data_IF_558194230934
#
_entry.id   IF_558194230934
#
_cell.length_a   1.000
_cell.length_b   1.000
_cell.length_c   1.000
_cell.angle_alpha   90.00
_cell.angle_beta   90.00
_cell.angle_gamma   90.00
#
_symmetry.space_group_name_H-M   'P 1'
#
loop_
_entity.id
_entity.type
_entity.pdbx_description
1 polymer ?
#
# COMPACT_ATOMS: atom_id res chain seq x y z
N UNK A 1 -39.21 -26.96 -17.86
CA UNK A 1 -38.96 -25.06 -17.34
C UNK A 1 -38.90 -25.25 -15.92
N UNK A 2 -38.75 -26.05 -14.65
CA UNK A 2 -37.81 -25.53 -13.31
C UNK A 2 -36.16 -25.49 -14.09
N UNK A 3 -35.37 -25.95 -14.96
CA UNK A 3 -34.14 -25.42 -14.97
C UNK A 3 -33.50 -24.06 -15.42
N UNK A 4 -34.40 -23.81 -16.44
CA UNK A 4 -34.55 -22.06 -16.93
C UNK A 4 -34.81 -21.06 -15.45
N UNK A 5 -36.18 -21.70 -15.08
CA UNK A 5 -35.92 -20.63 -13.77
C UNK A 5 -34.72 -20.34 -12.45
N UNK A 6 -34.58 -21.49 -11.97
CA UNK A 6 -32.86 -21.67 -11.08
C UNK A 6 -32.12 -21.00 -12.07
N UNK A 7 -31.56 -20.55 -13.40
CA UNK A 7 -30.30 -20.48 -13.83
C UNK A 7 -30.37 -18.47 -13.98
N UNK A 8 -32.00 -18.14 -13.94
CA UNK A 8 -32.14 -16.69 -14.46
C UNK A 8 -32.03 -16.08 -12.94
N UNK A 9 -32.74 -16.95 -11.86
CA UNK A 9 -32.88 -16.44 -10.61
C UNK A 9 -31.33 -16.35 -10.21
N UNK A 10 -30.31 -17.29 -10.25
CA UNK A 10 -29.11 -17.85 -9.95
C UNK A 10 -28.27 -16.20 -10.69
N UNK A 11 -28.69 -16.33 -11.55
CA UNK A 11 -27.58 -15.24 -12.63
C UNK A 11 -28.30 -13.72 -12.32
N UNK A 12 -29.39 -13.43 -11.95
CA UNK A 12 -30.16 -12.18 -11.26
C UNK A 12 -29.94 -11.68 -9.74
N UNK A 13 -29.62 -12.82 -9.08
CA UNK A 13 -28.83 -13.01 -7.65
C UNK A 13 -26.89 -12.52 -7.41
N UNK A 14 -26.71 -13.09 -9.01
CA UNK A 14 -25.22 -12.87 -8.74
C UNK A 14 -25.05 -11.06 -9.27
N UNK A 15 -25.90 -10.50 -10.19
CA UNK A 15 -25.54 -9.06 -10.70
C UNK A 15 -25.80 -8.58 -9.15
N UNK A 16 -27.17 -8.63 -8.32
CA UNK A 16 -27.23 -8.35 -7.12
C UNK A 16 -26.15 -8.06 -5.96
N UNK A 17 -25.81 -9.15 -5.53
CA UNK A 17 -24.56 -9.81 -4.94
C UNK A 17 -23.31 -8.54 -5.59
N UNK A 18 -22.44 -8.53 -6.95
CA UNK A 18 -21.92 -7.57 -7.25
C UNK A 18 -22.27 -6.48 -7.39
N UNK A 19 -23.44 -5.65 -7.16
CA UNK A 19 -23.57 -4.60 -6.75
C UNK A 19 -23.55 -4.19 -5.34
N UNK A 20 -23.80 -4.69 -4.52
CA UNK A 20 -23.38 -4.33 -3.44
C UNK A 20 -22.35 -4.75 -2.61
N UNK A 21 -20.69 -5.57 -3.38
CA UNK A 21 -19.62 -5.65 -3.38
C UNK A 21 -19.43 -4.58 -3.60
N UNK A 22 -19.68 -4.30 -4.70
CA UNK A 22 -18.66 -2.71 -4.89
C UNK A 22 -19.01 -1.61 -4.28
N UNK A 23 -20.28 -1.24 -3.92
CA UNK A 23 -19.92 -0.32 -2.84
C UNK A 23 -19.14 -1.05 -1.33
N UNK A 24 -18.99 -1.80 -0.90
CA UNK A 24 -18.35 -2.35 0.02
C UNK A 24 -17.09 -2.11 -0.45
N UNK A 25 -17.02 -2.40 -1.72
CA UNK A 25 -15.28 -1.97 -1.77
C UNK A 25 -15.07 -0.59 -2.13
N UNK A 26 -16.00 0.30 -2.60
CA UNK A 26 -15.38 1.51 -2.55
C UNK A 26 -15.90 2.70 -1.05
N UNK A 27 -16.76 1.97 -0.21
CA UNK A 27 -16.60 2.25 1.63
C UNK A 27 -14.90 1.85 1.74
N UNK A 28 -14.74 0.31 1.27
CA UNK A 28 -13.31 0.04 1.68
C UNK A 28 -12.13 1.02 1.22
N UNK A 29 -12.36 1.61 0.35
CA UNK A 29 -11.54 2.05 -0.47
C UNK A 29 -10.92 3.58 0.65
N UNK A 30 -11.94 4.48 1.12
CA UNK A 30 -11.76 5.23 2.32
C UNK A 30 -10.63 4.89 3.19
N UNK A 31 -10.06 3.85 3.70
CA UNK A 31 -9.16 3.65 4.31
C UNK A 31 -7.90 3.88 4.08
N UNK A 32 -7.49 3.82 3.22
CA UNK A 32 -6.33 4.39 2.54
C UNK A 32 -4.92 3.56 2.76
N UNK A 33 -4.08 4.06 2.74
CA UNK A 33 -2.83 3.58 3.55
C UNK A 33 -2.59 3.62 5.10
N UNK A 34 -3.43 4.30 5.75
CA UNK A 34 -3.58 4.54 7.06
C UNK A 34 -4.03 3.31 7.63
N UNK A 35 -4.47 2.29 7.08
CA UNK A 35 -4.82 0.90 7.75
C UNK A 35 -4.29 -0.13 7.98
N UNK A 36 -2.90 0.69 7.43
CA UNK A 36 -1.38 -0.16 7.55
C UNK A 36 -1.13 -0.96 9.12
N UNK A 37 -1.11 -1.92 9.83
CA UNK A 37 -0.40 -2.96 8.95
C UNK A 37 -1.96 -3.77 8.86
N UNK A 38 -2.91 -3.22 8.90
CA UNK A 38 -4.26 -4.11 8.42
C UNK A 38 -5.01 -3.57 7.01
N UNK A 39 -5.47 -4.75 6.51
CA UNK A 39 -6.42 -4.97 5.61
C UNK A 39 -7.33 -3.59 5.26
N UNK A 40 -8.02 -2.81 4.19
CA UNK A 40 -9.11 -2.24 3.86
C UNK A 40 -10.07 -3.14 3.91
N UNK A 41 -10.71 -3.25 4.79
CA UNK A 41 -11.90 -4.23 4.80
C UNK A 41 -13.15 -2.76 4.71
N UNK A 42 -14.26 -2.83 3.66
CA UNK A 42 -15.50 -2.35 3.84
C UNK A 42 -16.59 -3.53 4.26
N UNK A 43 -17.75 -3.06 4.37
CA UNK A 43 -19.12 -3.65 5.23
C UNK A 43 -20.24 -2.97 4.39
N UNK A 44 -21.70 -3.59 3.96
CA UNK A 44 -22.90 -3.09 3.85
C UNK A 44 -23.34 -3.66 4.12
N UNK A 45 -24.74 -3.45 5.25
CA UNK A 45 -25.92 -4.37 5.46
C UNK A 45 -27.20 -3.52 4.57
N UNK A 46 -27.96 -4.73 4.09
CA UNK A 46 -28.48 -4.81 2.54
C UNK A 46 -30.26 -5.47 3.43
N UNK A 47 -30.76 -4.33 3.60
CA UNK A 47 -32.51 -4.81 4.17
C UNK A 47 -33.52 -4.44 3.26
N UNK A 48 -34.24 -5.01 2.35
CA UNK A 48 -35.22 -5.06 1.21
C UNK A 48 -35.03 -3.87 0.28
N UNK A 49 -33.45 -4.66 -0.41
CA UNK A 49 -32.66 -3.93 -1.64
C UNK A 49 -32.61 -2.27 -1.46
N UNK A 50 -31.95 -1.48 0.06
CA UNK A 50 -31.53 -1.07 0.30
C UNK A 50 -30.18 -0.99 1.28
N UNK A 51 -29.45 0.19 1.05
CA UNK A 51 -28.17 -0.03 2.05
C UNK A 51 -28.82 0.73 3.70
N UNK A 52 -28.73 0.11 4.50
CA UNK A 52 -29.27 -0.10 5.93
C UNK A 52 -28.22 0.69 6.85
N UNK A 53 -27.18 -0.21 6.56
CA UNK A 53 -25.54 0.52 7.25
C UNK A 53 -24.52 -0.11 6.14
N UNK A 54 -23.14 1.07 6.29
CA UNK A 54 -22.32 0.67 6.02
C UNK A 54 -21.37 1.09 6.85
N UNK A 55 -19.71 0.30 6.80
CA UNK A 55 -18.95 0.88 7.80
C UNK A 55 -17.27 0.71 6.70
N UNK A 56 -16.39 1.32 7.26
CA UNK A 56 -14.65 0.60 6.72
C UNK A 56 -14.22 0.42 8.16
N UNK A 57 -13.18 -0.01 8.17
CA UNK A 57 -12.15 0.02 8.73
C UNK A 57 -10.80 1.49 8.20
N UNK A 58 -10.55 1.89 9.18
CA UNK A 58 -10.25 3.44 8.97
C UNK A 58 -8.49 3.47 9.36
N UNK A 59 -8.83 2.53 11.01
CA UNK A 59 -7.49 3.19 11.52
C UNK A 59 -6.98 1.42 12.16
N UNK A 60 -5.88 0.93 12.51
CA UNK A 60 -5.35 -0.17 13.85
C UNK A 60 -5.85 0.19 14.67
N UNK A 61 -6.93 -0.25 15.61
CA UNK A 61 -7.51 -0.45 16.72
C UNK A 61 -8.22 0.04 17.10
N UNK A 62 -9.20 0.54 16.37
CA UNK A 62 -10.48 1.00 16.11
C UNK A 62 -11.46 -0.60 15.47
N UNK A 63 -12.59 -0.12 15.85
CA UNK A 63 -13.80 -1.15 15.36
C UNK A 63 -13.50 -1.33 14.06
N UNK A 64 -13.83 -3.13 13.33
CA UNK A 64 -13.74 -3.11 12.17
C UNK A 64 -14.98 -2.63 11.15
N UNK A 65 -14.80 -3.27 10.18
CA UNK A 65 -15.80 -2.70 9.14
C UNK A 65 -17.21 -3.24 9.32
N UNK A 66 -17.47 -4.53 9.63
CA UNK A 66 -18.47 -5.03 10.06
C UNK A 66 -19.02 -4.57 11.25
N UNK A 67 -18.52 -3.94 12.46
CA UNK A 67 -18.92 -3.40 13.92
C UNK A 67 -19.57 -1.95 13.32
N UNK A 68 -19.39 -1.05 12.37
CA UNK A 68 -19.51 -0.12 11.97
C UNK A 68 -20.80 -0.04 11.31
N UNK A 69 -20.68 -0.82 10.26
CA UNK A 69 -21.55 -1.55 9.02
C UNK A 69 -23.26 -1.73 10.27
N UNK A 70 -23.07 -2.87 10.86
CA UNK A 70 -24.41 -3.52 12.20
C UNK A 70 -24.68 -2.30 12.99
N UNK A 71 -23.79 -1.06 13.84
CA UNK A 71 -23.99 -0.58 14.27
C UNK A 71 -24.96 0.50 13.76
N UNK A 72 -24.79 1.06 12.39
CA UNK A 72 -25.12 1.85 11.73
C UNK A 72 -26.56 1.44 11.16
N UNK A 73 -26.71 -0.20 10.86
CA UNK A 73 -27.93 -0.56 10.60
C UNK A 73 -28.88 -0.80 11.61
N UNK A 74 -28.56 -0.81 12.97
CA UNK A 74 -29.34 -1.25 14.38
C UNK A 74 -30.27 -2.13 13.90
N UNK A 75 -31.79 -2.14 14.37
CA UNK A 75 -32.27 -3.20 14.21
C UNK A 75 -32.67 -3.52 12.91
N UNK A 76 -32.46 -3.00 11.87
CA UNK A 76 -32.43 -3.28 10.29
C UNK A 76 -31.32 -4.31 10.02
N UNK A 77 -30.45 -4.44 11.02
CA UNK A 77 -29.81 -5.84 10.72
C UNK A 77 -30.80 -7.00 10.70
N UNK A 78 -31.99 -7.18 11.96
CA UNK A 78 -32.04 -8.46 11.94
C UNK A 78 -32.67 -9.01 10.35
N UNK A 79 -32.55 -10.29 9.94
CA UNK A 79 -33.27 -10.60 8.88
C UNK A 79 -32.12 -10.27 7.48
N UNK A 80 -31.43 -9.16 7.85
CA UNK A 80 -30.60 -8.71 6.68
C UNK A 80 -29.43 -9.32 5.95
N UNK A 81 -29.30 -9.03 4.81
CA UNK A 81 -27.91 -9.87 4.53
C UNK A 81 -26.42 -8.50 4.85
N UNK A 82 -25.33 -8.93 4.75
CA UNK A 82 -24.08 -8.37 4.83
C UNK A 82 -23.45 -8.17 3.98
N UNK A 83 -22.28 -7.75 2.91
CA UNK A 83 -21.78 -7.45 2.06
C UNK A 83 -20.23 -7.53 3.04
N UNK A 84 -19.33 -8.26 2.75
CA UNK A 84 -17.76 -8.13 3.43
C UNK A 84 -16.75 -7.93 1.95
N UNK A 85 -15.55 -6.84 2.27
CA UNK A 85 -14.69 -7.51 1.17
C UNK A 85 -13.83 -8.40 1.57
N UNK A 86 -13.63 -8.82 3.07
CA UNK A 86 -12.52 -9.78 3.72
C UNK A 86 -13.37 -10.87 4.59
N UNK A 87 -12.89 -12.01 4.77
CA UNK A 87 -13.58 -12.65 5.92
C UNK A 87 -13.65 -12.13 7.12
N UNK A 88 -14.98 -12.41 7.93
CA UNK A 88 -15.18 -11.70 9.10
C UNK A 88 -14.36 -12.19 10.12
N UNK A 89 -13.44 -11.97 11.28
CA UNK A 89 -12.37 -12.53 11.80
C UNK A 89 -13.38 -13.13 12.85
N UNK A 90 -12.41 -13.79 13.24
CA UNK A 90 -13.15 -15.53 14.52
C UNK A 90 -12.08 -15.62 15.42
N UNK A 91 -10.85 -14.64 15.87
CA UNK A 91 -10.51 -14.90 16.89
C UNK A 91 -10.25 -13.48 17.45
N UNK A 92 -10.45 -13.77 19.29
CA UNK A 92 -10.53 -11.99 20.08
C UNK A 92 -8.90 -11.92 19.93
N UNK A 93 -8.87 -10.20 19.06
CA UNK A 93 -7.70 -10.02 18.98
C UNK A 93 -7.79 -8.63 20.23
N UNK A 94 -7.47 -7.37 19.35
CA UNK A 94 -7.98 -6.16 19.81
C UNK A 94 -9.20 -5.85 20.52
N UNK A 95 -10.43 -6.45 19.37
CA UNK A 95 -11.38 -6.11 19.36
C UNK A 95 -12.22 -7.46 19.82
N UNK A 96 -13.49 -7.94 19.81
CA UNK A 96 -13.86 -8.74 19.77
C UNK A 96 -14.32 -9.21 17.98
N UNK A 97 -14.48 -10.89 17.91
CA UNK A 97 -14.49 -11.18 16.72
C UNK A 97 -15.82 -10.80 16.15
N UNK A 98 -15.76 -10.50 14.57
CA UNK A 98 -16.97 -9.67 13.86
C UNK A 98 -18.05 -11.23 13.67
N UNK A 99 -16.99 -11.82 13.56
CA UNK A 99 -18.62 -13.33 13.69
C UNK A 99 -19.61 -13.02 14.52
N UNK A 100 -18.75 -12.84 16.04
CA UNK A 100 -20.01 -13.22 16.46
C UNK A 100 -20.87 -11.63 16.60
N UNK A 101 -20.02 -11.00 16.23
CA UNK A 101 -21.15 -9.36 15.81
C UNK A 101 -22.30 -9.96 15.01
N UNK A 102 -21.62 -10.49 14.20
CA UNK A 102 -22.84 -10.76 13.00
C UNK A 102 -23.90 -11.88 13.28
N UNK A 103 -23.20 -12.82 14.38
CA UNK A 103 -24.58 -13.31 15.12
C UNK A 103 -25.61 -12.88 15.86
N UNK A 104 -25.16 -12.17 17.00
CA UNK A 104 -26.04 -11.34 17.25
C UNK A 104 -26.73 -9.89 16.99
N UNK A 105 -27.02 -9.47 15.89
CA UNK A 105 -27.07 -8.67 15.08
C UNK A 105 -28.43 -9.81 14.52
N UNK A 106 -28.60 -10.70 13.76
CA UNK A 106 -29.89 -11.51 13.39
C UNK A 106 -29.36 -11.73 12.38
N UNK A 107 -28.69 -11.22 11.59
CA UNK A 107 -28.32 -11.24 9.84
C UNK A 107 -28.15 -12.92 9.39
N UNK A 108 -29.28 -13.09 7.92
CA UNK A 108 -29.18 -14.51 7.85
C UNK A 108 -29.00 -14.79 6.59
N UNK A 109 -28.17 -13.92 5.97
CA UNK A 109 -26.79 -14.03 4.66
C UNK A 109 -25.78 -13.20 4.80
N UNK A 110 -24.49 -13.60 4.65
CA UNK A 110 -23.32 -12.91 4.35
C UNK A 110 -22.81 -13.44 3.32
N UNK A 111 -22.05 -12.53 2.42
CA UNK A 111 -21.85 -11.97 0.94
C UNK A 111 -20.26 -11.77 1.37
N UNK A 112 -18.86 -12.86 1.06
CA UNK A 112 -17.62 -12.57 1.32
C UNK A 112 -16.90 -12.30 -0.07
N UNK A 113 -16.25 -11.05 -0.24
CA UNK A 113 -15.61 -11.49 -1.13
C UNK A 113 -14.28 -12.28 -1.10
N UNK A 114 -13.38 -11.99 -0.43
CA UNK A 114 -12.34 -12.91 -0.61
C UNK A 114 -12.32 -13.64 0.92
N UNK A 115 -11.35 -14.82 0.58
CA UNK A 115 -10.87 -15.33 2.00
C UNK A 115 -10.04 -14.82 2.82
N UNK A 116 -9.94 -14.90 4.49
CA UNK A 116 -8.76 -14.40 4.96
C UNK A 116 -7.80 -15.71 4.23
N UNK A 117 -5.96 -14.95 4.21
CA UNK A 117 -4.99 -15.71 3.72
C UNK A 117 -3.83 -16.30 4.69
N UNK A 118 -4.46 -15.52 6.23
CA UNK A 118 -3.68 -16.31 7.50
C UNK A 118 -3.45 -17.50 7.81
N UNK A 119 -3.34 -18.40 7.82
CA UNK A 119 -3.28 -19.82 8.16
C UNK A 119 -4.00 -20.48 9.37
N UNK A 120 -3.67 -19.25 10.07
CA UNK A 120 -4.92 -19.27 11.53
C UNK A 120 -5.70 -18.77 11.62
N UNK A 121 -6.38 -18.12 10.60
CA UNK A 121 -7.89 -17.51 10.16
C UNK A 121 -8.82 -18.08 9.25
N UNK A 122 -8.13 -18.82 8.44
CA UNK A 122 -8.61 -18.48 6.84
C UNK A 122 -9.68 -19.79 7.21
N UNK A 123 -10.56 -19.27 6.77
CA UNK A 123 -12.13 -19.87 6.42
C UNK A 123 -13.11 -20.17 7.71
N UNK A 124 -12.11 -19.90 9.09
CA UNK A 124 -12.60 -20.03 10.31
C UNK A 124 -13.98 -19.24 10.99
N UNK A 125 -14.08 -17.65 10.22
CA UNK A 125 -15.14 -17.31 10.07
C UNK A 125 -16.14 -17.42 9.85
N UNK A 126 -15.75 -18.15 8.05
CA UNK A 126 -17.12 -18.65 7.65
C UNK A 126 -17.32 -20.05 7.79
N UNK A 127 -16.87 -21.08 8.60
CA UNK A 127 -16.93 -22.13 9.05
C UNK A 127 -18.31 -21.50 10.15
N UNK A 128 -17.68 -20.72 10.89
CA UNK A 128 -18.36 -20.72 12.05
C UNK A 128 -20.02 -20.26 12.05
N UNK A 129 -19.98 -18.89 10.81
CA UNK A 129 -21.35 -18.30 10.40
C UNK A 129 -22.32 -19.59 9.73
N UNK A 130 -22.13 -20.33 9.09
CA UNK A 130 -22.66 -21.33 8.58
C UNK A 130 -22.96 -22.00 9.47
N UNK A 131 -22.11 -23.08 10.36
CA UNK A 131 -22.53 -23.56 11.76
C UNK A 131 -23.90 -23.31 12.33
N UNK A 132 -23.73 -22.31 12.05
CA UNK A 132 -25.01 -21.16 13.38
C UNK A 132 -26.24 -21.02 11.96
N UNK A 133 -26.25 -21.64 10.86
CA UNK A 133 -26.92 -21.65 9.93
C UNK A 133 -27.41 -20.29 9.31
N UNK A 134 -26.55 -19.34 9.37
CA UNK A 134 -26.40 -18.21 8.30
C UNK A 134 -25.61 -18.50 6.80
N UNK A 135 -26.67 -17.98 5.71
CA UNK A 135 -26.06 -19.03 4.36
C UNK A 135 -24.79 -17.91 3.73
N UNK A 136 -23.58 -18.30 3.60
CA UNK A 136 -23.14 -17.46 3.52
C UNK A 136 -21.96 -17.98 1.80
N UNK A 137 -22.47 -17.04 1.38
CA UNK A 137 -21.63 -17.48 -0.31
C UNK A 137 -20.48 -16.03 -0.20
N UNK A 138 -19.41 -16.67 -0.79
CA UNK A 138 -17.83 -16.61 -0.88
C UNK A 138 -17.45 -16.45 -2.54
N UNK A 139 -16.89 -15.30 -2.96
CA UNK A 139 -15.83 -15.13 -4.10
C UNK A 139 -16.68 -14.01 -4.70
N UNK A 140 -17.42 -13.51 -4.08
CA UNK A 140 -18.12 -12.12 -5.03
C UNK A 140 -17.09 -10.74 -5.19
N UNK A 141 -16.39 -10.92 -6.69
CA UNK A 141 -15.91 -9.68 -6.81
C UNK A 141 -14.33 -9.82 -5.98
N UNK A 142 -13.73 -11.13 -6.07
CA UNK A 142 -12.90 -11.77 -5.60
C UNK A 142 -11.52 -11.28 -5.97
N UNK A 143 -11.35 -10.96 -7.49
CA UNK A 143 -10.34 -10.53 -8.02
C UNK A 143 -10.16 -9.07 -7.59
N UNK A 144 -11.04 -8.25 -7.64
CA UNK A 144 -10.88 -6.74 -7.12
C UNK A 144 -10.57 -6.47 -5.94
N UNK A 145 -10.98 -7.48 -4.84
CA UNK A 145 -10.95 -6.98 -3.51
C UNK A 145 -9.93 -7.35 -2.92
N UNK A 146 -9.05 -8.29 -4.15
CA UNK A 146 -7.55 -8.99 -3.82
C UNK A 146 -6.90 -8.10 -4.37
N UNK A 147 -6.93 -7.01 -5.30
CA UNK A 147 -6.44 -6.06 -5.95
C UNK A 147 -6.24 -5.16 -5.01
N UNK A 148 -7.36 -4.39 -4.32
CA UNK A 148 -7.19 -3.52 -2.85
C UNK A 148 -6.31 -3.76 -2.27
N UNK A 149 -6.38 -5.27 -1.84
CA UNK A 149 -5.50 -5.64 -0.71
C UNK A 149 -4.30 -6.18 -0.91
N UNK A 150 -3.93 -6.12 -2.20
CA UNK A 150 -2.69 -6.50 -2.72
C UNK A 150 -1.40 -6.62 -2.04
N UNK A 151 -0.74 -4.88 -1.52
CA UNK A 151 -0.07 -5.08 -0.35
C UNK A 151 -0.11 -5.97 0.62
N UNK A 152 -1.31 -6.20 1.54
CA UNK A 152 -1.66 -7.09 2.77
C UNK A 152 -0.87 -8.17 2.14
N UNK A 153 -1.38 -9.09 1.32
CA UNK A 153 -1.09 -10.27 0.93
C UNK A 153 -0.20 -10.41 0.72
N UNK A 154 0.37 -9.32 -0.36
CA UNK A 154 1.74 -9.81 -0.49
C UNK A 154 2.90 -9.70 0.70
N UNK A 155 2.84 -8.59 1.70
CA UNK A 155 3.21 -8.99 2.94
C UNK A 155 3.13 -10.09 3.61
N UNK A 156 1.94 -10.71 3.87
CA UNK A 156 1.80 -11.92 4.40
C UNK A 156 2.10 -13.16 3.68
N UNK A 157 2.42 -13.74 2.29
CA UNK A 157 3.18 -14.35 1.71
C UNK A 157 4.56 -14.44 1.51
N UNK A 158 5.15 -12.98 1.59
CA UNK A 158 6.62 -13.11 1.27
C UNK A 158 7.35 -12.13 2.70
N UNK A 159 6.57 -12.18 3.79
CA UNK A 159 7.40 -11.62 4.64
C UNK A 159 7.78 -10.10 4.55
N UNK A 160 7.76 -9.54 2.89
CA UNK A 160 8.13 -7.88 2.98
C UNK A 160 7.12 -7.08 2.78
N UNK A 161 7.47 -5.79 2.61
CA UNK A 161 6.13 -5.14 1.75
C UNK A 161 6.63 -5.16 0.63
N UNK A 162 5.53 -4.52 -0.38
CA UNK A 162 5.39 -4.62 -1.76
C UNK A 162 5.78 -3.39 -2.13
N UNK A 163 6.97 -3.33 -3.15
CA UNK A 163 7.75 -1.97 -3.29
C UNK A 163 7.64 -1.42 -4.51
N UNK A 164 7.04 -0.38 -4.93
CA UNK A 164 6.80 0.28 -5.70
C UNK A 164 7.76 1.70 -6.30
N UNK A 165 8.60 1.75 -7.21
CA UNK A 165 9.56 2.03 -7.68
C UNK A 165 8.44 3.20 -8.74
N UNK A 166 8.69 4.51 -8.29
CA UNK A 166 7.98 5.74 -8.72
C UNK A 166 9.31 6.56 -9.19
N UNK A 167 9.64 6.89 -10.72
CA UNK A 167 10.30 7.69 -11.04
C UNK A 167 9.57 8.99 -12.08
N UNK A 168 10.41 9.90 -11.83
CA UNK A 168 10.05 10.68 -13.27
C UNK A 168 11.32 11.03 -14.54
N UNK A 169 10.72 11.00 -15.33
CA UNK A 169 11.43 10.65 -16.42
C UNK A 169 11.12 11.60 -17.58
N UNK A 170 12.23 12.08 -18.18
CA UNK A 170 11.81 12.93 -19.60
C UNK A 170 11.63 11.46 -20.89
N UNK A 171 11.09 12.05 -21.65
CA UNK A 171 10.84 10.89 -23.08
C UNK A 171 12.09 10.51 -23.17
N UNK A 172 13.29 10.89 -22.99
CA UNK A 172 14.63 10.45 -23.44
C UNK A 172 15.09 9.17 -22.15
N UNK A 173 14.02 9.14 -21.42
CA UNK A 173 14.51 8.11 -20.46
C UNK A 173 15.55 8.69 -19.20
N UNK A 174 15.56 10.08 -18.71
CA UNK A 174 15.93 10.35 -18.08
C UNK A 174 16.07 11.21 -16.78
N UNK A 175 16.23 10.86 -15.73
CA UNK A 175 15.94 11.51 -14.16
C UNK A 175 16.39 12.55 -13.88
N UNK A 176 17.30 13.29 -14.14
CA UNK A 176 18.33 14.47 -13.98
C UNK A 176 19.14 14.87 -14.98
N UNK A 177 19.61 16.15 -15.45
CA UNK A 177 20.82 16.91 -16.16
C UNK A 177 22.06 15.49 -15.42
N UNK A 178 23.32 15.58 -15.90
CA UNK A 178 24.61 14.77 -15.50
C UNK A 178 25.11 16.08 -14.20
N UNK A 179 24.58 17.18 -14.00
CA UNK A 179 25.43 18.02 -13.06
C UNK A 179 24.66 17.66 -11.61
N UNK A 180 23.36 16.70 -11.81
CA UNK A 180 22.44 16.51 -10.83
C UNK A 180 20.89 17.14 -10.55
N UNK A 181 21.31 18.41 -11.32
CA UNK A 181 19.74 19.14 -11.40
C UNK A 181 18.61 18.94 -11.93
N UNK A 182 17.37 18.08 -11.28
CA UNK A 182 16.59 17.61 -11.45
C UNK A 182 14.99 17.78 -11.21
N UNK A 183 14.98 19.29 -10.96
CA UNK A 183 13.89 20.17 -10.53
C UNK A 183 12.86 20.15 -11.58
N UNK A 184 11.78 19.21 -11.39
CA UNK A 184 10.51 20.01 -12.86
C UNK A 184 10.84 18.93 -13.80
N UNK A 185 11.70 17.84 -13.68
CA UNK A 185 11.48 16.73 -14.92
C UNK A 185 9.72 16.70 -15.18
N UNK A 186 8.42 16.55 -14.00
CA UNK A 186 7.45 16.63 -14.75
C UNK A 186 6.54 17.51 -14.12
N UNK A 187 5.39 17.90 -15.17
CA UNK A 187 4.35 18.68 -14.57
C UNK A 187 3.93 19.14 -13.07
N UNK A 188 2.65 19.75 -12.53
CA UNK A 188 2.62 19.88 -11.26
C UNK A 188 0.82 19.25 -11.17
N UNK A 189 0.80 18.58 -12.63
CA UNK A 189 -0.44 17.67 -12.09
C UNK A 189 0.20 15.96 -12.35
N UNK A 190 1.47 15.74 -12.31
CA UNK A 190 2.30 14.67 -12.23
C UNK A 190 2.60 15.04 -10.32
N UNK A 191 3.00 16.06 -10.02
CA UNK A 191 3.42 15.98 -8.82
C UNK A 191 1.86 16.09 -7.95
N UNK A 192 1.39 16.65 -7.97
CA UNK A 192 -0.14 16.28 -7.72
C UNK A 192 -0.64 14.92 -6.94
N UNK A 193 -0.14 14.10 -8.36
CA UNK A 193 -0.51 12.61 -8.43
C UNK A 193 0.25 11.67 -7.68
N UNK A 194 1.48 12.37 -7.44
CA UNK A 194 2.39 11.64 -6.83
C UNK A 194 1.83 12.16 -4.72
N UNK A 195 1.33 13.11 -4.75
CA UNK A 195 0.59 13.29 -3.36
C UNK A 195 -0.35 12.35 -3.08
N UNK A 196 -0.89 11.99 -4.24
CA UNK A 196 -2.05 10.69 -4.07
C UNK A 196 -1.18 9.20 -3.81
N UNK A 197 -0.56 9.16 -4.86
CA UNK A 197 0.37 7.95 -4.54
C UNK A 197 1.19 7.76 -3.10
N UNK A 198 1.74 9.15 -2.64
CA UNK A 198 2.00 8.89 -1.10
C UNK A 198 0.81 8.39 0.00
N UNK A 199 -0.47 9.00 -0.48
CA UNK A 199 -1.33 8.12 0.24
C UNK A 199 -1.69 7.04 0.00
N UNK A 200 -1.65 6.20 -1.04
CA UNK A 200 -1.49 5.23 -0.76
C UNK A 200 -0.94 3.55 -0.60
N UNK A 201 0.37 4.43 -0.25
CA UNK A 201 1.39 3.72 0.50
C UNK A 201 2.10 4.33 2.26
N UNK A 202 2.21 2.98 2.69
CA UNK A 202 2.75 3.71 4.97
C UNK A 202 3.70 3.49 4.52
N UNK A 203 5.06 3.67 4.06
CA UNK A 203 5.81 4.21 3.24
C UNK A 203 6.18 4.80 2.68
N UNK A 204 7.13 5.96 2.60
CA UNK A 204 8.39 6.19 1.40
C UNK A 204 9.67 6.01 1.72
N UNK A 205 10.62 5.62 0.98
CA UNK A 205 11.71 5.32 0.86
C UNK A 205 12.68 6.17 -0.43
N UNK A 206 13.49 6.79 0.38
CA UNK A 206 14.59 7.33 -0.68
C UNK A 206 15.73 6.89 0.07
N UNK A 207 16.85 7.11 -0.89
CA UNK A 207 18.31 6.96 -0.52
C UNK A 207 18.79 8.21 0.01
N UNK A 208 19.80 8.21 1.03
CA UNK A 208 20.56 9.58 1.71
C UNK A 208 20.91 10.28 0.49
N UNK A 209 21.62 9.88 -0.73
CA UNK A 209 21.81 11.14 -1.20
C UNK A 209 20.37 11.95 -2.16
N UNK A 210 19.53 11.39 -2.11
CA UNK A 210 17.95 12.31 -2.61
C UNK A 210 18.16 12.79 -1.18
N UNK A 211 18.01 12.83 -0.06
CA UNK A 211 18.02 13.87 0.94
C UNK A 211 18.79 15.03 0.71
N UNK A 212 20.28 14.59 0.76
CA UNK A 212 21.56 15.49 0.54
C UNK A 212 21.59 16.50 -0.58
N UNK A 213 20.71 15.82 -1.95
CA UNK A 213 20.07 16.80 -2.97
C UNK A 213 19.27 17.46 -2.81
N UNK A 214 18.40 17.23 -2.55
CA UNK A 214 17.05 17.57 -2.71
C UNK A 214 15.83 18.54 -1.40
N UNK A 215 16.60 17.55 -0.24
CA UNK A 215 16.27 18.27 1.12
C UNK A 215 14.64 17.72 1.15
N UNK A 216 14.13 17.06 1.23
CA UNK A 216 12.84 16.42 0.63
C UNK A 216 12.15 16.68 2.02
N UNK A 217 10.68 16.86 2.22
CA UNK A 217 9.45 16.81 3.40
C UNK A 217 9.15 15.37 3.39
N UNK A 218 8.85 14.75 2.50
CA UNK A 218 8.27 13.54 2.36
C UNK A 218 7.10 13.28 3.15
N UNK A 219 6.17 14.14 2.92
CA UNK A 219 4.79 14.09 3.49
C UNK A 219 3.92 14.40 2.47
N UNK A 220 2.93 14.05 2.91
CA UNK A 220 1.49 13.74 2.05
C UNK A 220 0.90 15.34 2.53
N UNK A 221 0.52 16.21 1.77
CA UNK A 221 0.24 17.42 1.99
C UNK A 221 -1.22 17.49 1.42
N UNK A 222 -2.10 18.77 2.05
CA UNK A 222 -3.02 19.40 1.90
C UNK A 222 -3.11 20.01 0.67
N UNK A 223 -3.51 20.18 -0.34
CA UNK A 223 -3.76 20.26 -1.62
C UNK A 223 -4.09 21.88 -1.65
N UNK A 224 -4.71 22.37 -0.48
CA UNK A 224 -4.96 23.99 -0.47
C UNK A 224 -3.80 24.50 0.68
N UNK A 225 -3.53 24.07 1.15
CA UNK A 225 -2.73 24.55 2.63
C UNK A 225 -1.40 24.24 2.40
N UNK A 226 -0.78 23.27 1.37
CA UNK A 226 0.63 22.87 1.84
C UNK A 226 1.09 22.43 2.91
N UNK A 227 0.41 22.33 4.00
CA UNK A 227 0.57 21.72 4.94
C UNK A 227 0.81 20.21 4.96
N UNK A 228 1.16 19.95 6.05
CA UNK A 228 1.00 17.82 5.93
C UNK A 228 -0.47 17.49 6.88
N UNK A 229 -1.06 16.92 5.97
CA UNK A 229 -2.54 16.04 6.46
C UNK A 229 -2.36 15.06 7.69
N UNK A 230 -3.17 14.79 8.41
CA UNK A 230 -3.54 13.89 9.47
C UNK A 230 -2.95 13.17 9.90
N UNK A 231 -2.51 12.26 8.79
CA UNK A 231 -2.17 11.26 8.42
C UNK A 231 -0.69 11.22 7.63
N UNK A 232 0.70 10.96 7.93
CA UNK A 232 2.03 10.83 7.29
C UNK A 232 2.18 9.09 6.94
N UNK A 233 2.80 8.97 6.00
CA UNK A 233 3.42 7.78 5.92
C UNK A 233 4.88 7.51 6.54
N UNK A 234 5.43 6.32 7.05
CA UNK A 234 6.86 6.60 7.27
C UNK A 234 7.86 6.92 6.35
N UNK A 235 8.66 7.54 6.98
CA UNK A 235 9.58 7.94 6.10
C UNK A 235 10.81 6.94 6.16
N UNK A 236 11.62 6.02 5.39
CA UNK A 236 12.68 5.61 5.42
C UNK A 236 13.56 6.08 4.33
N UNK A 237 14.73 5.97 5.15
CA UNK A 237 16.19 6.74 4.69
C UNK A 237 16.78 5.42 5.07
N UNK A 238 17.46 4.63 3.46
CA UNK A 238 18.61 4.09 3.48
C UNK A 238 20.07 5.25 3.28
N UNK A 239 20.85 5.42 4.89
CA UNK A 239 21.47 5.91 5.39
C UNK A 239 23.06 4.83 6.11
N UNK A 240 23.55 4.10 5.19
CA UNK A 240 24.38 3.18 5.67
C UNK A 240 26.01 3.83 6.54
N UNK A 241 25.52 5.35 6.39
CA UNK A 241 26.78 5.85 7.57
C UNK A 241 26.04 7.08 8.20
N UNK A 242 24.97 6.89 8.24
CA UNK A 242 24.18 8.44 9.30
C UNK A 242 24.49 9.69 8.80
N UNK A 243 24.88 9.95 7.47
CA UNK A 243 24.83 11.09 6.59
C UNK A 243 23.90 12.27 6.89
N UNK A 244 22.45 11.69 7.21
CA UNK A 244 21.34 12.51 7.25
C UNK A 244 21.57 13.78 8.20
N UNK A 245 21.69 15.10 7.73
CA UNK A 245 21.35 15.98 8.75
C UNK A 245 20.76 16.50 9.29
N UNK A 246 20.93 16.45 10.88
CA UNK A 246 19.71 16.96 11.58
C UNK A 246 18.68 18.33 11.72
N UNK A 247 19.51 19.07 10.33
CA UNK A 247 18.82 20.00 10.17
C UNK A 247 17.94 19.71 8.86
N UNK A 248 17.40 18.22 8.26
CA UNK A 248 17.39 17.86 7.14
C UNK A 248 15.62 18.15 7.18
N UNK A 249 14.85 18.81 6.43
CA UNK A 249 13.44 19.52 6.61
C UNK A 249 12.42 18.18 7.28
N UNK A 250 12.62 17.20 6.52
CA UNK A 250 11.31 16.12 6.81
C UNK A 250 11.67 16.06 8.42
N UNK A 251 12.68 15.89 9.02
CA UNK A 251 12.84 15.93 10.53
C UNK A 251 11.87 16.47 11.51
N UNK A 252 11.45 18.10 10.84
CA UNK A 252 11.05 19.08 11.19
C UNK A 252 9.41 18.56 11.14
N UNK A 253 9.01 17.82 10.42
CA UNK A 253 7.84 17.51 10.24
C UNK A 253 6.74 16.66 10.69
N UNK A 254 5.55 16.03 10.84
CA UNK A 254 4.78 15.45 11.59
C UNK A 254 5.02 13.90 10.36
N UNK A 255 4.87 13.19 11.97
CA UNK A 255 5.50 11.80 10.80
C UNK A 255 6.86 10.76 11.88
N UNK A 256 6.70 9.51 11.51
CA UNK A 256 8.37 8.94 11.82
C UNK A 256 8.85 8.87 10.80
N UNK A 257 10.59 9.45 11.30
CA UNK A 257 11.40 8.66 10.01
C UNK A 257 12.33 7.37 10.56
N UNK A 258 12.30 6.31 9.81
CA UNK A 258 12.92 5.25 10.01
C UNK A 258 14.46 5.62 9.41
N UNK A 259 15.61 4.97 9.96
CA UNK A 259 16.94 5.25 9.41
C UNK A 259 17.38 3.78 9.47
N UNK A 260 17.12 3.15 8.48
CA UNK A 260 18.06 2.21 7.73
C UNK A 260 19.77 2.51 7.36
N UNK A 261 20.27 1.59 8.67
CA UNK A 261 21.69 2.51 8.90
C UNK A 261 22.39 1.06 9.09
N UNK A 262 23.97 0.69 9.41
CA UNK A 262 24.14 -0.39 9.87
C UNK A 262 24.84 -0.17 11.47
N UNK A 263 24.79 -1.26 12.03
CA UNK A 263 25.18 -1.68 13.40
C UNK A 263 26.45 -0.61 13.62
N UNK A 264 27.34 -0.68 12.77
CA UNK A 264 28.75 0.05 13.15
C UNK A 264 28.74 1.49 12.96
N UNK A 265 27.73 1.79 12.62
CA UNK A 265 27.32 3.93 12.49
C UNK A 265 26.62 4.34 13.59
N UNK A 266 25.70 3.36 13.70
CA UNK A 266 25.40 3.76 15.23
C UNK A 266 26.60 3.55 16.64
N UNK A 267 27.39 3.41 15.99
CA UNK A 267 28.30 3.64 17.38
C UNK A 267 29.10 5.18 17.39
N UNK A 268 28.39 5.89 16.65
CA UNK A 268 28.66 7.20 16.63
C UNK A 268 27.43 8.57 17.65
N UNK A 269 27.49 7.55 18.86
CA UNK A 269 25.98 7.92 19.62
C UNK A 269 26.08 9.27 19.85
N UNK A 270 27.25 10.78 19.97
CA UNK A 270 26.80 11.49 19.27
C UNK A 270 25.58 12.60 18.22
N UNK A 271 26.03 11.62 16.88
CA UNK A 271 25.53 11.35 15.60
C UNK A 271 23.94 11.28 16.47
N UNK A 272 23.64 10.22 16.63
CA UNK A 272 22.19 9.16 16.70
C UNK A 272 21.74 10.35 17.86
N UNK A 273 22.29 11.23 18.77
CA UNK A 273 21.33 11.72 19.91
C UNK A 273 21.38 13.65 19.19
N UNK A 274 22.35 13.98 18.08
CA UNK A 274 21.91 15.07 17.08
C UNK A 274 20.44 14.80 16.11
N UNK A 275 21.28 13.63 15.93
CA UNK A 275 19.56 13.29 14.93
C UNK A 275 18.06 13.07 15.30
N UNK A 276 18.19 12.18 16.67
CA UNK A 276 16.42 12.14 17.81
C UNK A 276 16.35 13.32 18.16
N UNK A 277 17.10 14.21 18.23
CA UNK A 277 16.95 15.38 19.33
C UNK A 277 16.03 16.76 18.13
N UNK A 278 16.39 16.37 16.44
CA UNK A 278 15.62 17.10 15.84
C UNK A 278 14.53 16.53 15.17
N UNK A 279 14.32 15.25 15.85
CA UNK A 279 12.69 14.67 15.01
C UNK A 279 12.41 13.26 15.54
N UNK A 280 11.37 12.77 15.54
CA UNK A 280 10.96 11.21 15.58
C UNK A 280 11.45 10.22 14.59
N UNK A 281 12.82 9.68 15.51
CA UNK A 281 13.47 8.83 14.58
C UNK A 281 13.00 7.19 15.09
N UNK A 282 13.38 6.52 14.31
CA UNK A 282 13.52 4.93 14.46
C UNK A 282 14.58 4.46 13.66
N UNK A 283 15.07 3.39 14.82
CA UNK A 283 16.71 3.14 14.12
C UNK A 283 16.59 1.64 13.73
N UNK A 284 16.79 1.36 12.14
CA UNK A 284 16.48 0.24 11.76
C UNK A 284 17.97 -0.33 11.22
N UNK A 285 19.10 -1.03 12.88
CA UNK A 285 20.34 -1.26 12.16
C UNK A 285 20.26 -2.83 11.27
N UNK A 286 20.84 -2.71 9.90
CA UNK A 286 20.99 -4.22 9.27
C UNK A 286 22.34 -3.38 8.26
N UNK A 287 22.96 -5.04 8.90
CA UNK A 287 24.46 -5.02 8.23
C UNK A 287 24.45 -5.72 6.62
N UNK A 288 25.06 -5.68 5.82
CA UNK A 288 25.06 -5.95 4.53
C UNK A 288 26.76 -6.03 4.35
N UNK A 289 26.82 -6.32 2.76
CA UNK A 289 28.42 -6.07 2.61
C UNK A 289 28.92 -4.42 2.54
N UNK A 290 30.33 -4.37 2.61
CA UNK A 290 31.26 -4.26 2.21
C UNK A 290 30.61 -2.19 3.03
N UNK A 291 30.33 -2.71 4.31
CA UNK A 291 29.76 -1.05 5.19
C UNK A 291 28.55 -0.53 4.64
N UNK A 292 27.58 -1.71 3.35
CA UNK A 292 26.39 -0.97 3.29
C UNK A 292 25.42 -1.80 4.10
N UNK A 293 24.11 -1.15 3.75
CA UNK A 293 23.04 -1.70 4.45
C UNK A 293 22.43 -3.32 3.58
N UNK A 294 22.30 -3.68 4.89
CA UNK A 294 21.07 -5.31 3.16
C UNK A 294 19.76 -4.80 3.05
N UNK A 295 19.53 -4.65 1.86
CA UNK A 295 17.97 -4.05 1.65
C UNK A 295 17.43 -5.10 2.03
N UNK A 296 18.01 -6.66 1.44
CA UNK A 296 16.52 -8.15 1.83
C UNK A 296 16.62 -8.31 3.22
N UNK A 297 17.51 -7.97 4.16
CA UNK A 297 17.18 -7.94 5.79
C UNK A 297 16.41 -6.69 6.05
N UNK A 298 16.60 -5.51 5.39
CA UNK A 298 15.82 -4.71 5.96
C UNK A 298 14.38 -4.45 5.39
N UNK A 299 13.68 -5.34 4.59
CA UNK A 299 12.65 -5.41 4.14
C UNK A 299 11.62 -5.99 5.06
N UNK A 300 12.18 -7.12 5.36
CA UNK A 300 11.47 -8.02 6.48
C UNK A 300 11.04 -6.93 7.67
N UNK A 301 12.22 -6.46 7.96
CA UNK A 301 12.12 -5.58 9.42
C UNK A 301 11.26 -3.96 9.21
N UNK A 302 11.15 -4.02 8.03
CA UNK A 302 10.31 -2.37 7.55
C UNK A 302 8.89 -3.45 7.63
N UNK A 303 8.74 -4.60 7.26
CA UNK A 303 6.89 -5.35 7.32
C UNK A 303 6.88 -5.38 8.23
N UNK A 304 7.76 -5.69 9.64
CA UNK A 304 7.48 -5.87 11.06
C UNK A 304 7.07 -4.17 11.87
N UNK A 305 7.70 -3.27 10.91
CA UNK A 305 7.03 -2.04 11.57
C UNK A 305 5.45 -1.55 11.05
N UNK A 306 5.35 -2.97 10.26
CA UNK A 306 3.46 -2.37 9.80
C UNK A 306 3.45 -1.98 8.26
N UNK A 307 4.86 -1.75 7.62
CA UNK A 307 4.54 -1.43 6.58
C UNK A 307 3.72 -2.25 5.20
N UNK A 308 2.64 -2.27 4.98
CA UNK A 308 2.28 -2.87 3.78
C UNK A 308 2.98 -3.06 2.59
N UNK A 309 3.68 -1.65 1.76
CA UNK A 309 4.04 -1.73 1.06
C UNK A 309 5.02 -0.17 1.00
N UNK A 310 6.15 0.08 0.21
CA UNK A 310 7.03 0.85 0.00
C UNK A 310 6.97 1.38 -1.44
N UNK A 311 6.85 3.19 -1.10
CA UNK A 311 6.67 3.88 -2.70
C UNK A 311 8.56 4.07 -2.08
N UNK A 312 9.42 3.48 -2.91
CA UNK A 312 10.47 3.93 -3.50
C UNK A 312 10.96 5.13 -4.41
N UNK A 313 11.17 6.48 -3.89
CA UNK A 313 10.91 7.54 -4.62
C UNK A 313 12.74 7.79 -4.70
N UNK A 314 12.87 8.06 -5.90
CA UNK A 314 14.29 8.71 -6.05
C UNK A 314 15.23 8.22 -5.58
N UNK A 315 16.81 8.33 -6.11
CA UNK A 315 17.79 7.76 -5.43
C UNK A 315 18.29 6.63 -6.83
N UNK A 316 18.73 6.94 -8.01
CA UNK A 316 18.69 5.93 -9.17
C UNK A 316 19.92 4.73 -8.79
N UNK A 317 20.95 5.44 -8.02
CA UNK A 317 21.17 4.29 -6.97
C UNK A 317 20.99 3.36 -6.29
N UNK A 318 20.34 4.25 -5.91
CA UNK A 318 19.00 2.83 -4.70
C UNK A 318 18.03 2.05 -5.57
N UNK A 319 17.77 2.69 -6.02
CA UNK A 319 16.80 2.14 -7.06
C UNK A 319 17.43 0.98 -7.86
N UNK A 320 18.54 1.04 -8.51
CA UNK A 320 19.57 0.03 -9.19
C UNK A 320 19.70 -1.21 -7.86
N UNK A 321 20.07 -0.70 -7.02
CA UNK A 321 20.11 -2.03 -6.06
C UNK A 321 19.01 -2.79 -5.33
N UNK A 322 17.71 -1.76 -5.31
CA UNK A 322 16.56 -2.92 -5.41
C UNK A 322 16.39 -3.60 -6.71
N UNK A 323 16.66 -3.16 -7.79
CA UNK A 323 16.04 -3.83 -8.85
C UNK A 323 17.16 -5.42 -9.27
N UNK A 324 18.38 -5.24 -8.77
CA UNK A 324 19.52 -6.01 -8.87
C UNK A 324 19.38 -6.93 -8.16
N UNK A 325 18.67 -6.19 -6.64
CA UNK A 325 18.26 -7.81 -5.49
C UNK A 325 16.82 -8.30 -5.82
N UNK A 326 16.60 -7.97 -6.99
CA UNK A 326 14.95 -8.27 -7.22
C UNK A 326 13.86 -7.97 -6.20
N UNK A 327 14.11 -7.16 -6.33
CA UNK A 327 12.97 -6.14 -4.70
C UNK A 327 11.84 -5.56 -5.15
N UNK A 328 11.89 -4.76 -6.71
CA UNK A 328 10.87 -4.24 -7.05
C UNK A 328 9.75 -5.08 -7.86
N UNK A 329 8.91 -4.61 -6.77
CA UNK A 329 7.46 -5.50 -7.16
C UNK A 329 6.69 -4.89 -8.70
N UNK A 330 6.69 -3.35 -8.57
CA UNK A 330 6.34 -2.56 -9.36
C UNK A 330 6.83 -1.22 -9.66
N UNK A 331 6.51 -0.77 -11.28
CA UNK A 331 7.28 0.35 -11.66
C UNK A 331 6.19 1.25 -12.09
N UNK A 332 6.61 2.47 -11.31
CA UNK A 332 5.25 3.69 -12.11
C UNK A 332 6.12 4.82 -12.47
N UNK A 333 6.31 5.17 -13.55
CA UNK A 333 7.05 6.21 -14.04
C UNK A 333 5.85 7.38 -15.10
N UNK A 334 6.50 8.18 -14.28
CA UNK A 334 6.20 9.36 -14.66
C UNK A 334 7.01 10.44 -16.24
N UNK A 335 6.13 10.36 -17.33
CA UNK A 335 7.53 10.21 -18.21
C UNK A 335 6.89 11.82 -19.14
N UNK A 336 7.42 12.73 -19.04
CA UNK A 336 7.87 14.36 -19.42
C UNK A 336 7.78 14.35 -20.99
N UNK A 337 6.92 15.46 -21.72
CA UNK A 337 7.22 15.51 -22.85
C UNK A 337 8.73 16.62 -23.55
N UNK A 338 9.64 16.09 -22.91
CA UNK A 338 11.04 16.87 -22.64
C UNK A 338 11.98 16.11 -23.15
N UNK A 339 13.21 16.33 -23.89
CA UNK A 339 14.54 15.58 -24.25
C UNK A 339 15.29 16.16 -23.70
N UNK A 340 16.26 15.25 -23.22
CA UNK A 340 17.68 15.50 -22.55
C UNK A 340 18.46 14.39 -23.32
N UNK A 341 19.31 15.44 -24.18
CA UNK A 341 20.15 14.65 -24.97
C UNK A 341 21.07 13.78 -23.96
N UNK A 342 21.64 13.88 -22.93
CA UNK A 342 22.08 13.22 -21.89
C UNK A 342 22.10 13.50 -20.55
N UNK A 343 22.00 12.57 -19.50
CA UNK A 343 21.59 12.54 -18.31
C UNK A 343 21.40 11.03 -17.36
N UNK A 344 21.22 11.15 -16.06
CA UNK A 344 20.82 10.42 -15.19
C UNK A 344 20.22 9.67 -15.48
N UNK A 345 20.56 8.29 -15.58
CA UNK A 345 19.21 7.39 -16.19
C UNK A 345 18.41 6.57 -14.92
N UNK A 346 17.31 6.46 -14.18
CA UNK A 346 16.21 5.80 -13.37
C UNK A 346 17.39 5.03 -12.87
N UNK A 347 18.22 4.25 -13.32
CA UNK A 347 18.89 2.76 -12.35
C UNK A 347 20.19 2.66 -12.15
N UNK A 348 21.19 4.16 -11.98
CA UNK A 348 22.24 4.26 -11.72
C UNK A 348 23.14 3.29 -11.25
N UNK A 349 24.14 3.06 -12.38
CA UNK A 349 25.10 1.77 -12.12
C UNK A 349 24.66 0.56 -12.03
N UNK A 350 23.68 0.00 -12.85
CA UNK A 350 22.78 -0.99 -13.40
C UNK A 350 23.82 -1.02 -14.73
N UNK A 351 24.01 -2.25 -15.26
CA UNK A 351 24.23 -2.42 -16.87
C UNK A 351 23.51 -3.73 -17.36
N UNK A 352 22.99 -3.83 -18.23
CA UNK A 352 22.72 -5.15 -19.16
C UNK A 352 23.76 -5.09 -20.63
N UNK A 353 24.14 -6.32 -20.71
CA UNK A 353 24.81 -6.47 -21.62
C UNK A 353 24.37 -6.82 -23.09
N UNK A 354 22.91 -7.39 -22.82
CA UNK A 354 21.95 -7.86 -23.97
C UNK A 354 20.86 -7.50 -23.42
N UNK A 355 19.70 -8.05 -24.48
CA UNK A 355 17.92 -7.34 -24.61
C UNK A 355 17.71 -8.61 -24.00
N UNK A 356 18.35 -9.82 -23.59
CA UNK A 356 17.81 -11.64 -22.75
C UNK A 356 18.26 -10.96 -21.35
N UNK A 357 18.59 -9.71 -21.05
CA UNK A 357 18.91 -9.45 -19.93
C UNK A 357 17.52 -8.30 -19.14
N UNK A 358 16.74 -8.00 -20.23
CA UNK A 358 15.57 -7.17 -20.28
C UNK A 358 14.73 -7.75 -19.21
N UNK A 359 14.54 -6.48 -18.38
CA UNK A 359 13.59 -6.95 -17.15
C UNK A 359 12.17 -6.69 -18.04
N UNK A 360 11.18 -7.38 -17.74
CA UNK A 360 9.86 -7.75 -19.10
C UNK A 360 8.66 -6.54 -17.64
N UNK A 361 8.24 -6.21 -18.05
CA UNK A 361 7.13 -5.34 -17.52
C UNK A 361 5.52 -6.39 -17.72
N UNK A 362 4.72 -7.21 -17.14
CA UNK A 362 3.84 -7.03 -17.47
C UNK A 362 2.21 -6.25 -16.54
N UNK A 363 1.11 -6.33 -16.65
CA UNK A 363 -0.25 -6.14 -16.59
C UNK A 363 0.22 -3.88 -16.74
N UNK A 364 0.50 -3.60 -18.19
CA UNK A 364 1.03 -2.57 -17.97
C UNK A 364 -0.08 -1.70 -18.41
N UNK A 365 -0.10 -0.57 -17.74
CA UNK A 365 -1.54 0.84 -17.97
C UNK A 365 -1.04 1.81 -18.34
N UNK A 366 -1.32 2.67 -19.32
CA UNK A 366 -1.02 4.05 -19.35
C UNK A 366 -1.55 4.55 -19.09
N UNK A 367 -1.39 5.63 -18.60
CA UNK A 367 -2.36 7.24 -18.75
C UNK A 367 -1.57 8.29 -18.75
N UNK A 368 -2.75 9.22 -19.06
CA UNK A 368 -2.54 10.71 -19.09
C UNK A 368 -2.62 11.72 -17.98
N UNK A 369 -1.57 12.48 -17.89
CA UNK A 369 -1.60 13.02 -16.38
C UNK A 369 -1.05 14.60 -16.54
N UNK A 370 -2.37 15.74 -17.05
CA UNK A 370 -1.91 16.71 -17.57
C UNK A 370 -1.61 16.63 -19.25
N UNK A 371 0.16 17.05 -19.16
CA UNK A 371 0.84 17.07 -20.58
C UNK A 371 1.74 15.81 -20.59
N UNK A 372 1.90 15.05 -18.86
CA UNK A 372 3.20 13.90 -19.00
C UNK A 372 1.97 12.56 -19.06
N UNK A 373 2.60 11.40 -19.04
CA UNK A 373 2.19 10.05 -19.15
C UNK A 373 2.28 9.54 -18.00
N UNK A 374 1.61 8.64 -17.34
CA UNK A 374 1.77 7.68 -16.34
C UNK A 374 1.65 6.39 -16.55
N UNK A 375 3.30 5.59 -16.66
CA UNK A 375 3.02 4.25 -16.85
C UNK A 375 3.80 3.78 -16.03
N UNK A 376 2.36 2.43 -15.55
CA UNK A 376 2.45 1.50 -14.70
C UNK A 376 2.97 -0.10 -15.02
N UNK A 377 3.37 -0.91 -14.14
CA UNK A 377 3.82 -2.36 -14.38
C UNK A 377 3.93 -2.62 -13.71
N UNK A 378 4.06 -4.46 -13.35
CA UNK A 378 4.68 -5.07 -12.34
C UNK A 378 5.80 -5.57 -13.29
N UNK A 379 6.90 -5.75 -12.29
CA UNK A 379 7.91 -6.51 -12.64
C UNK A 379 8.43 -8.21 -12.82
N UNK A 380 8.56 -8.19 -14.42
CA UNK A 380 8.97 -9.85 -14.40
C UNK A 380 10.32 -10.29 -14.41
N UNK A 381 10.68 -10.29 -13.14
CA UNK A 381 12.31 -11.14 -13.24
C UNK A 381 12.31 -12.24 -13.96
N UNK A 382 13.16 -12.75 -14.73
CA UNK A 382 13.00 -14.18 -15.28
C UNK A 382 13.43 -15.06 -14.09
N UNK A 383 12.99 -16.72 -14.27
CA UNK A 383 13.28 -17.51 -13.05
C UNK A 383 14.33 -17.36 -13.20
#
# INVERSE_FOLDING_TARGET
MQGRLLSFVGVFSLHVDEHFMRYALAVASLGGAQTSPNPRVGAVVVRDGEIVGQGAHLKPGDPHAEIYALRMAGEKAQGATIYVTLEPCNHHGRTPPCSEAILASGIKRVVVAVLDTDPRTAGGGVARLRDHGIDVTVGVLEDEARALNRAFFHRLQSGRPLVVYKAALTLSGHVAANTGHSQYVTGPLARADVQRLRMEHPGIAVGIGTVLADDPRLTVRNSDTEQAGDWQPLRVIFDSGLRLPASARMLAEPGQTVIVTTPSALADERRVQEIEAAGQVVWLPVAGDKGRTSLTAALPKLAALGLNSILLEGGPTLAAAFLQDRLIDDVCFYVAPKLLLNGLPPFLGAVTQSMAEAIALHHVAVRQVGDDLCITGRVKYAP
#
